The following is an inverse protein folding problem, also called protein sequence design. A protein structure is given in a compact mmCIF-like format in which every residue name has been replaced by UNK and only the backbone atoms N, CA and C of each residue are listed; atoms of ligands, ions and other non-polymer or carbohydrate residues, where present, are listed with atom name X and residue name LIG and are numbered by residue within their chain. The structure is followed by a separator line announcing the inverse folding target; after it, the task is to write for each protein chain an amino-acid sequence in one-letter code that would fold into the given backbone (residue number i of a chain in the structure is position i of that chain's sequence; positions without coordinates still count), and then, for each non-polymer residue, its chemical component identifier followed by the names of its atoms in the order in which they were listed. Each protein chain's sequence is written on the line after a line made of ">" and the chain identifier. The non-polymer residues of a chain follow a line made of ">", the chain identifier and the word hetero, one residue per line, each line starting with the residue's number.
data_IF_082418419133
#
_entry.id   IF_082418419133
#
_cell.length_a   1.000
_cell.length_b   1.000
_cell.length_c   1.000
_cell.angle_alpha   90.00
_cell.angle_beta   90.00
_cell.angle_gamma   90.00
#
_symmetry.space_group_name_H-M   'P 1'
#
loop_
_entity.id
_entity.type
_entity.pdbx_description
1 polymer ?
#
# COMPACT_ATOMS: atom_id res chain seq x y z
N UNK A 1 14.60 33.72 26.28
CA UNK A 1 13.72 32.18 26.04
C UNK A 1 13.18 32.19 24.59
N UNK A 2 12.25 32.91 24.27
CA UNK A 2 11.15 32.69 23.04
C UNK A 2 11.87 32.78 21.38
N UNK A 3 13.28 33.01 21.78
CA UNK A 3 13.86 33.86 20.55
C UNK A 3 14.99 32.20 20.43
N UNK A 4 15.09 31.24 21.32
CA UNK A 4 15.82 30.16 20.93
C UNK A 4 14.68 29.01 20.12
N UNK A 5 12.94 28.99 20.71
CA UNK A 5 12.10 27.95 20.51
C UNK A 5 11.95 28.63 19.25
N UNK A 6 12.03 29.95 18.39
CA UNK A 6 11.51 30.32 17.35
C UNK A 6 12.81 29.79 16.07
N UNK A 7 13.78 29.76 16.32
CA UNK A 7 14.99 29.26 15.80
C UNK A 7 15.20 27.38 15.94
N UNK A 8 14.82 27.02 16.43
CA UNK A 8 14.21 25.43 17.02
C UNK A 8 13.15 24.91 15.83
N UNK A 9 12.36 25.71 16.10
CA UNK A 9 10.92 25.66 14.99
C UNK A 9 11.18 25.84 13.73
N UNK A 10 11.93 26.82 13.48
CA UNK A 10 11.89 27.05 11.61
C UNK A 10 13.40 26.19 11.23
N UNK A 11 14.53 25.77 12.10
CA UNK A 11 15.06 24.62 11.47
C UNK A 11 14.30 23.83 11.14
N UNK A 12 13.32 23.33 12.04
CA UNK A 12 12.46 22.05 11.78
C UNK A 12 11.81 22.18 10.55
N UNK A 13 11.03 23.19 10.67
CA UNK A 13 10.15 23.26 9.23
C UNK A 13 10.94 23.16 7.99
N UNK A 14 12.65 23.88 7.98
CA UNK A 14 13.16 23.98 6.76
C UNK A 14 13.81 22.28 6.49
N UNK A 15 13.90 21.56 7.45
CA UNK A 15 14.47 20.42 7.49
C UNK A 15 12.84 19.34 6.67
N UNK A 16 11.92 19.58 7.18
CA UNK A 16 10.69 18.74 7.19
C UNK A 16 10.47 19.05 5.43
N UNK A 17 10.37 20.41 5.12
CA UNK A 17 10.13 21.17 3.56
C UNK A 17 11.71 20.53 2.91
N UNK A 18 12.66 20.03 3.42
CA UNK A 18 13.60 19.17 2.12
C UNK A 18 13.51 18.11 2.37
N UNK A 19 12.62 17.17 3.03
CA UNK A 19 12.68 15.78 2.92
C UNK A 19 11.07 15.11 2.24
N UNK A 20 9.86 15.96 2.12
CA UNK A 20 8.77 15.85 1.71
C UNK A 20 8.77 16.46 0.64
N UNK A 21 9.37 17.24 -0.11
CA UNK A 21 9.53 17.50 -1.51
C UNK A 21 10.57 16.44 -2.54
N UNK A 22 11.06 15.55 -2.11
CA UNK A 22 12.10 14.64 -2.44
C UNK A 22 11.30 13.37 -2.86
N UNK A 23 10.24 12.72 -2.01
CA UNK A 23 9.25 11.69 -2.21
C UNK A 23 8.12 12.00 -3.54
N UNK A 24 7.58 13.56 -3.22
CA UNK A 24 6.80 13.87 -4.28
C UNK A 24 7.15 13.70 -5.84
N UNK A 25 8.62 14.40 -5.83
CA UNK A 25 9.64 14.02 -7.02
C UNK A 25 9.81 12.63 -7.43
N UNK A 26 9.93 11.84 -6.34
CA UNK A 26 10.21 10.41 -6.27
C UNK A 26 9.13 10.00 -7.60
N UNK A 27 7.77 10.25 -6.86
CA UNK A 27 6.96 9.23 -7.05
C UNK A 27 6.62 9.97 -8.75
N UNK A 28 7.02 11.35 -8.63
CA UNK A 28 6.08 11.69 -10.07
C UNK A 28 7.67 11.21 -11.08
N UNK A 29 8.17 10.85 -10.58
CA UNK A 29 10.09 10.56 -11.36
C UNK A 29 9.34 8.93 -12.28
N UNK A 30 8.50 8.20 -11.03
CA UNK A 30 8.58 7.01 -11.04
C UNK A 30 7.48 6.42 -11.97
N UNK A 31 6.14 7.84 -11.87
CA UNK A 31 5.06 7.73 -12.65
C UNK A 31 5.86 8.02 -14.02
N UNK A 32 6.24 8.93 -14.36
CA UNK A 32 6.34 9.44 -15.84
C UNK A 32 7.40 7.96 -16.41
N UNK A 33 8.24 7.11 -15.47
CA UNK A 33 9.23 6.01 -15.85
C UNK A 33 8.16 4.84 -16.76
N UNK A 34 7.39 4.87 -15.79
CA UNK A 34 5.96 3.81 -15.43
C UNK A 34 5.21 4.73 -17.07
N UNK A 35 4.51 5.38 -17.04
CA UNK A 35 3.99 5.93 -18.27
C UNK A 35 4.66 5.93 -19.63
N UNK A 36 6.34 6.00 -19.56
CA UNK A 36 6.71 5.87 -20.81
C UNK A 36 7.06 4.21 -20.93
N UNK A 37 7.05 3.53 -20.29
CA UNK A 37 7.13 2.02 -20.10
C UNK A 37 6.24 1.60 -20.75
N UNK A 38 4.61 2.07 -20.24
CA UNK A 38 3.38 1.67 -20.61
C UNK A 38 3.23 1.68 -22.16
N UNK A 39 3.80 3.10 -22.70
CA UNK A 39 3.25 3.20 -23.62
C UNK A 39 3.65 2.75 -25.34
N UNK A 40 5.04 2.35 -24.64
CA UNK A 40 5.81 1.27 -26.19
C UNK A 40 5.38 -0.22 -26.32
N UNK A 41 5.33 -0.62 -25.35
CA UNK A 41 5.67 -1.91 -24.89
C UNK A 41 4.41 -2.83 -25.12
N UNK A 42 4.73 -3.73 -25.59
CA UNK A 42 3.61 -5.12 -25.86
C UNK A 42 3.80 -5.40 -24.37
N UNK A 43 2.15 -6.19 -24.10
CA UNK A 43 2.06 -6.34 -22.48
C UNK A 43 3.50 -7.67 -21.79
N UNK A 44 4.58 -6.78 -21.54
CA UNK A 44 5.91 -7.67 -20.91
C UNK A 44 4.93 -8.59 -19.83
N UNK A 45 5.56 -9.98 -20.22
CA UNK A 45 5.65 -10.92 -18.63
C UNK A 45 5.73 -10.02 -17.22
N UNK A 46 6.50 -9.24 -17.12
CA UNK A 46 7.11 -8.19 -16.25
C UNK A 46 6.12 -7.34 -16.32
N UNK A 47 4.87 -6.76 -16.76
CA UNK A 47 3.88 -5.97 -16.42
C UNK A 47 2.71 -6.74 -15.87
N UNK A 48 2.19 -7.99 -16.43
CA UNK A 48 1.32 -8.82 -16.00
C UNK A 48 1.75 -9.15 -14.71
N UNK A 49 2.55 -9.65 -13.87
CA UNK A 49 3.00 -10.41 -12.61
C UNK A 49 2.06 -9.30 -11.55
N UNK A 50 2.36 -7.89 -11.98
CA UNK A 50 1.86 -7.20 -10.64
C UNK A 50 0.38 -7.08 -11.16
N UNK A 51 -0.55 -7.09 -11.52
CA UNK A 51 -1.55 -7.52 -12.05
C UNK A 51 -1.84 -8.54 -11.64
N UNK A 52 -1.25 -9.65 -11.87
CA UNK A 52 -1.89 -10.82 -10.84
C UNK A 52 -1.86 -11.46 -9.62
N UNK A 53 -0.74 -10.35 -9.41
CA UNK A 53 -0.23 -10.43 -7.57
C UNK A 53 -1.43 -9.50 -7.58
N UNK A 54 -2.35 -8.21 -7.90
CA UNK A 54 -2.90 -7.70 -7.19
C UNK A 54 -4.87 -8.55 -7.50
N UNK A 55 -4.46 -9.30 -8.32
CA UNK A 55 -5.52 -10.21 -8.25
C UNK A 55 -5.93 -11.36 -7.15
N UNK A 56 -4.86 -11.75 -6.69
CA UNK A 56 -4.72 -12.94 -5.89
C UNK A 56 -4.47 -12.11 -4.58
N UNK A 57 -4.29 -11.11 -4.45
CA UNK A 57 -4.77 -10.05 -3.23
C UNK A 57 -6.19 -9.50 -2.99
N UNK A 58 -6.63 -9.20 -4.35
CA UNK A 58 -8.44 -9.01 -4.16
C UNK A 58 -9.01 -10.14 -3.50
N UNK A 59 -9.01 -11.41 -4.21
CA UNK A 59 -9.43 -12.51 -4.12
C UNK A 59 -8.97 -12.52 -2.47
N UNK A 60 -7.88 -12.71 -1.72
CA UNK A 60 -7.69 -12.89 -0.51
C UNK A 60 -8.54 -12.15 0.68
N UNK A 61 -8.30 -10.31 -0.33
CA UNK A 61 -9.01 -9.42 0.69
C UNK A 61 -10.47 -9.65 0.61
N UNK A 62 -11.10 -10.49 -0.41
CA UNK A 62 -12.59 -10.91 -0.63
C UNK A 62 -13.18 -12.07 0.81
N UNK A 63 -11.76 -13.15 0.48
CA UNK A 63 -11.71 -14.07 1.57
C UNK A 63 -11.85 -13.82 3.05
N UNK A 64 -10.83 -13.17 3.46
CA UNK A 64 -10.73 -12.57 4.62
C UNK A 64 -11.74 -11.57 4.92
N UNK A 65 -12.74 -10.52 4.51
CA UNK A 65 -13.12 -9.30 4.63
C UNK A 65 -14.87 -10.39 4.85
N UNK A 66 -15.20 -10.75 3.36
CA UNK A 66 -16.65 -11.53 2.72
C UNK A 66 -16.80 -13.16 3.39
N UNK A 67 -15.72 -14.03 3.38
CA UNK A 67 -15.28 -15.41 3.87
C UNK A 67 -15.22 -15.65 5.68
N UNK A 68 -14.50 -14.90 5.98
CA UNK A 68 -14.08 -14.92 7.09
C UNK A 68 -15.10 -14.32 8.07
N UNK A 69 -15.29 -13.25 8.02
CA UNK A 69 -16.07 -12.55 8.67
C UNK A 69 -18.00 -12.64 8.69
N UNK A 70 -18.18 -12.88 7.47
CA UNK A 70 -19.36 -12.85 7.59
C UNK A 70 -19.72 -14.62 6.85
N UNK A 71 -19.59 -14.82 5.60
CA UNK A 71 -19.90 -16.59 5.59
C UNK A 71 -19.55 -17.50 6.88
N UNK A 72 -18.00 -17.73 7.10
CA UNK A 72 -18.13 -18.43 8.44
C UNK A 72 -18.88 -18.39 9.58
N UNK A 73 -19.00 -17.05 9.94
CA UNK A 73 -19.81 -17.05 11.02
C UNK A 73 -21.34 -17.62 10.90
N UNK A 74 -21.84 -16.99 10.23
CA UNK A 74 -23.33 -17.53 9.69
C UNK A 74 -23.30 -18.93 9.58
N UNK A 75 -22.79 -19.07 8.28
CA UNK A 75 -23.02 -20.99 7.72
C UNK A 75 -22.02 -21.85 8.42
N UNK A 76 -20.63 -21.91 9.44
CA UNK A 76 -19.64 -22.38 9.66
C UNK A 76 -19.28 -22.43 10.75
N UNK A 77 -20.13 -21.88 12.01
CA UNK A 77 -19.45 -21.24 13.53
C UNK A 77 -18.44 -22.28 14.11
N UNK A 78 -18.81 -23.35 13.70
CA UNK A 78 -18.10 -24.54 14.53
C UNK A 78 -16.66 -24.03 13.63
N UNK A 79 -16.44 -24.11 12.69
CA UNK A 79 -15.15 -24.42 12.25
C UNK A 79 -14.63 -22.87 12.17
N UNK A 80 -15.23 -21.69 13.12
CA UNK A 80 -14.41 -20.69 13.30
C UNK A 80 -13.45 -20.15 14.13
N UNK A 81 -13.38 -21.42 15.48
CA UNK A 81 -12.79 -21.76 16.09
C UNK A 81 -11.18 -22.45 15.71
N UNK A 82 -11.37 -23.13 14.62
CA UNK A 82 -10.04 -23.81 14.17
C UNK A 82 -9.92 -22.88 13.00
N UNK A 83 -10.00 -21.71 12.91
CA UNK A 83 -9.56 -21.11 11.68
C UNK A 83 -7.99 -20.03 12.10
N UNK A 84 -6.96 -20.43 11.47
CA UNK A 84 -5.46 -20.09 11.41
C UNK A 84 -5.78 -17.88 11.80
N UNK A 85 -4.58 -17.90 12.29
CA UNK A 85 -5.52 -16.00 12.48
C UNK A 85 -5.32 -15.30 11.06
N UNK A 86 -5.92 -14.14 11.28
CA UNK A 86 -6.39 -13.37 10.21
C UNK A 86 -5.04 -12.89 9.43
N UNK A 87 -4.72 -13.07 8.36
CA UNK A 87 -3.90 -12.41 7.61
C UNK A 87 -4.33 -11.06 6.87
N UNK A 88 -5.34 -10.64 7.38
CA UNK A 88 -5.99 -9.23 6.96
C UNK A 88 -5.01 -7.85 6.72
N UNK A 89 -4.33 -7.86 7.95
CA UNK A 89 -2.95 -6.65 7.82
C UNK A 89 -1.99 -6.86 6.92
N UNK A 90 -1.72 -8.07 6.49
CA UNK A 90 -0.64 -8.39 5.42
C UNK A 90 -0.91 -7.80 4.06
N UNK A 91 -2.42 -8.54 3.54
CA UNK A 91 -3.10 -8.62 2.97
C UNK A 91 -3.18 -6.85 2.68
N UNK A 92 -4.05 -5.90 3.45
CA UNK A 92 -3.65 -4.47 3.40
C UNK A 92 -2.46 -3.98 2.81
N UNK A 93 -1.50 -4.21 3.76
CA UNK A 93 -0.19 -3.80 3.63
C UNK A 93 0.66 -3.91 2.24
N UNK A 94 0.30 -4.88 1.65
CA UNK A 94 0.68 -5.19 0.33
C UNK A 94 -0.26 -4.70 -0.58
N UNK A 95 -1.53 -4.32 -0.64
CA UNK A 95 -2.47 -3.66 -1.56
C UNK A 95 -1.71 -2.61 -1.14
N UNK A 96 -1.31 -1.39 -0.16
CA UNK A 96 -1.75 -0.29 0.06
C UNK A 96 0.19 -0.36 -0.78
N UNK A 97 0.90 -1.27 -0.32
CA UNK A 97 2.11 -1.05 -0.45
C UNK A 97 2.05 -0.77 -2.16
N UNK A 98 1.11 -1.70 -3.16
CA UNK A 98 0.56 -1.66 -4.56
C UNK A 98 0.50 -0.25 -4.95
N UNK A 99 -0.21 0.23 -4.23
CA UNK A 99 -1.38 2.24 -4.66
C UNK A 99 -0.24 2.64 -4.19
N UNK A 100 1.00 2.26 -3.44
CA UNK A 100 2.15 3.47 -3.18
C UNK A 100 2.02 3.91 -2.15
N UNK A 101 0.98 3.76 -1.72
CA UNK A 101 0.36 4.43 -0.07
C UNK A 101 1.20 3.59 0.80
N UNK A 102 2.00 3.82 1.43
CA UNK A 102 3.20 3.04 2.56
C UNK A 102 4.42 2.94 3.19
N UNK A 103 4.73 4.18 3.33
CA UNK A 103 5.57 4.78 3.99
C UNK A 103 5.54 5.88 5.03
#
# INVERSE_FOLDING_TARGET
>A
MWMLLGKLFGGLSGLADRFVPDRNRQNEAQSRINEAEVSGAPASRMRLWRSFLGWVLALLFCWEVVGRLVIVPLFFAQWAKNLPPSALDQVMTLLLGMLGLGF
#
